data_IF_766823191892
#
_entry.id   IF_766823191892
#
_cell.length_a   1.000
_cell.length_b   1.000
_cell.length_c   1.000
_cell.angle_alpha   90.00
_cell.angle_beta   90.00
_cell.angle_gamma   90.00
#
_symmetry.space_group_name_H-M   'P 1'
#
loop_
_entity.id
_entity.type
_entity.pdbx_description
1 polymer ?
#
# COMPACT_ATOMS: atom_id res chain seq x y z
N UNK A 1 -45.33 -32.48 5.40
CA UNK A 1 -44.18 -32.83 4.45
C UNK A 1 -44.35 -31.77 3.47
N UNK A 2 -42.85 -31.27 2.96
CA UNK A 2 -42.39 -30.04 2.23
C UNK A 2 -42.67 -28.82 3.01
N UNK A 3 -41.99 -28.13 3.18
CA UNK A 3 -40.29 -27.29 2.82
C UNK A 3 -40.01 -26.84 1.55
N UNK A 4 -39.98 -25.96 1.41
CA UNK A 4 -39.35 -25.16 0.82
C UNK A 4 -38.58 -23.55 1.29
N UNK A 5 -37.33 -23.76 1.43
CA UNK A 5 -36.42 -22.78 2.09
C UNK A 5 -36.32 -21.58 0.84
N UNK A 6 -36.65 -20.18 0.96
CA UNK A 6 -36.18 -19.20 0.41
C UNK A 6 -34.91 -19.16 1.23
N UNK A 7 -33.80 -19.30 0.91
CA UNK A 7 -32.84 -18.76 0.80
C UNK A 7 -32.18 -17.25 0.56
N UNK A 8 -32.19 -16.36 1.51
CA UNK A 8 -31.92 -15.04 1.40
C UNK A 8 -30.24 -15.22 0.57
N UNK A 9 -30.07 -15.05 -0.57
CA UNK A 9 -28.82 -14.89 -1.24
C UNK A 9 -28.41 -13.21 -0.25
N UNK A 10 -27.10 -13.27 0.23
CA UNK A 10 -26.78 -12.29 0.65
C UNK A 10 -26.10 -11.74 -0.67
N UNK A 11 -26.34 -9.87 -0.54
CA UNK A 11 -25.86 -9.41 -0.94
C UNK A 11 -24.59 -8.39 -1.06
N UNK A 12 -23.64 -10.03 -1.61
CA UNK A 12 -22.37 -9.57 -1.24
C UNK A 12 -22.06 -8.43 -3.01
N UNK A 13 -21.85 -7.26 -2.60
CA UNK A 13 -21.61 -6.60 -4.11
C UNK A 13 -21.31 -5.32 -3.70
N UNK A 14 -20.14 -5.23 -4.06
CA UNK A 14 -18.88 -3.72 -4.56
C UNK A 14 -18.79 -2.56 -3.44
N UNK A 15 -17.88 -3.40 -2.83
CA UNK A 15 -16.37 -2.25 -2.34
C UNK A 15 -15.70 -2.39 -3.16
N UNK A 16 -14.98 -1.66 -3.75
CA UNK A 16 -14.20 -2.27 -5.14
C UNK A 16 -12.73 -2.70 -5.09
N UNK A 17 -12.44 -4.26 -5.32
CA UNK A 17 -11.35 -4.72 -4.94
C UNK A 17 -10.18 -2.89 -5.89
N UNK A 18 -9.23 -2.94 -4.71
CA UNK A 18 -8.23 -2.21 -5.27
C UNK A 18 -7.26 -3.33 -6.48
N UNK A 19 -7.36 -2.55 -7.33
CA UNK A 19 -6.41 -3.04 -8.40
C UNK A 19 -5.20 -2.86 -8.46
N UNK A 20 -4.16 -3.28 -8.91
CA UNK A 20 -2.58 -2.31 -8.91
C UNK A 20 -2.45 -2.27 -10.53
N UNK A 21 -2.56 -0.86 -10.80
CA UNK A 21 -2.40 -0.40 -12.49
C UNK A 21 -1.57 -0.67 -12.65
N UNK A 22 -0.75 -0.61 -13.96
CA UNK A 22 0.65 -0.74 -14.24
C UNK A 22 0.79 0.44 -15.51
N UNK A 23 1.51 1.71 -15.27
CA UNK A 23 1.95 2.72 -16.30
C UNK A 23 3.61 2.70 -16.56
N UNK A 24 3.63 3.02 -18.15
CA UNK A 24 5.32 2.97 -17.75
C UNK A 24 5.45 3.74 -19.85
N UNK A 25 6.49 4.12 -19.42
CA UNK A 25 7.13 4.61 -20.63
C UNK A 25 8.68 4.61 -21.14
N UNK A 26 9.03 3.98 -22.41
CA UNK A 26 10.09 4.57 -22.68
C UNK A 26 10.54 5.80 -23.25
N UNK A 27 11.57 6.58 -22.84
CA UNK A 27 11.58 7.90 -23.83
C UNK A 27 12.68 7.94 -24.26
N UNK A 28 12.87 8.39 -25.77
CA UNK A 28 13.87 8.42 -26.68
C UNK A 28 13.87 10.15 -26.24
N UNK A 29 15.72 10.23 -26.10
CA UNK A 29 16.38 11.24 -26.32
C UNK A 29 17.18 11.48 -27.20
N UNK A 30 16.91 11.75 -28.29
CA UNK A 30 18.15 11.76 -29.50
C UNK A 30 19.41 12.97 -29.09
N UNK A 31 20.58 12.90 -29.38
CA UNK A 31 21.66 13.99 -29.33
C UNK A 31 21.58 14.09 -28.16
N UNK A 32 21.94 13.48 -27.45
CA UNK A 32 21.72 13.27 -25.83
C UNK A 32 23.24 14.00 -25.34
N UNK A 33 24.66 13.65 -26.31
CA UNK A 33 25.78 14.11 -25.85
C UNK A 33 25.62 15.82 -26.13
N UNK A 34 24.91 16.13 -27.25
CA UNK A 34 25.28 17.56 -28.10
C UNK A 34 23.84 18.70 -27.07
N UNK A 35 23.19 17.97 -26.07
CA UNK A 35 21.97 18.53 -25.60
C UNK A 35 22.58 20.19 -25.00
N UNK A 36 22.27 21.08 -26.12
CA UNK A 36 21.66 22.26 -25.57
C UNK A 36 21.56 23.01 -23.96
N UNK A 37 20.80 22.45 -23.38
CA UNK A 37 20.20 22.84 -21.91
C UNK A 37 21.42 23.06 -20.87
N UNK A 38 21.67 24.03 -20.19
CA UNK A 38 22.26 24.55 -19.34
C UNK A 38 21.97 23.65 -17.55
N UNK A 39 23.12 23.66 -16.61
CA UNK A 39 22.61 22.89 -15.32
C UNK A 39 21.27 23.31 -14.90
N UNK A 40 20.34 22.97 -14.06
CA UNK A 40 19.42 23.59 -13.89
C UNK A 40 18.25 24.00 -14.84
N UNK A 41 18.67 23.59 -15.93
CA UNK A 41 17.16 23.31 -17.30
C UNK A 41 16.75 21.88 -17.23
N UNK A 42 15.79 21.66 -17.83
CA UNK A 42 15.36 20.75 -17.97
C UNK A 42 14.68 20.15 -18.75
N UNK A 43 14.11 18.87 -19.54
CA UNK A 43 13.39 18.72 -20.25
C UNK A 43 12.14 17.61 -19.60
N UNK A 44 11.18 17.37 -20.18
CA UNK A 44 10.09 16.89 -19.58
C UNK A 44 9.34 15.46 -20.53
N UNK A 45 9.09 14.26 -20.12
CA UNK A 45 8.62 13.43 -20.93
C UNK A 45 7.24 13.77 -21.63
N UNK A 46 6.33 12.57 -22.77
CA UNK A 46 5.40 12.53 -22.76
C UNK A 46 4.51 12.30 -21.72
N UNK A 47 3.18 12.72 -21.25
CA UNK A 47 2.00 12.20 -20.25
C UNK A 47 1.82 10.48 -20.27
N UNK A 48 2.09 9.73 -19.60
CA UNK A 48 1.73 8.42 -19.69
C UNK A 48 0.91 7.85 -18.47
N UNK A 49 0.09 6.65 -19.14
CA UNK A 49 -0.95 6.92 -17.88
C UNK A 49 -1.37 5.35 -18.25
N UNK A 50 -1.72 4.35 -17.14
CA UNK A 50 -2.16 2.88 -17.38
C UNK A 50 -3.14 2.97 -18.36
N UNK A 51 -3.19 1.80 -18.95
CA UNK A 51 -4.38 1.43 -19.99
C UNK A 51 -5.83 1.23 -19.16
N UNK A 52 -5.79 0.81 -18.17
CA UNK A 52 -7.16 0.87 -17.23
C UNK A 52 -7.50 1.76 -16.59
N UNK A 53 -6.49 3.01 -16.33
CA UNK A 53 -6.29 4.41 -15.63
C UNK A 53 -6.04 5.33 -16.42
N UNK A 54 -7.12 5.90 -16.70
CA UNK A 54 -6.64 7.58 -17.23
C UNK A 54 -6.53 8.67 -16.22
N UNK A 55 -6.95 9.00 -14.33
CA UNK A 55 -7.03 10.08 -13.59
C UNK A 55 -5.47 9.81 -13.18
N UNK A 56 -4.45 8.84 -12.81
CA UNK A 56 -3.24 9.18 -12.59
C UNK A 56 -2.18 9.05 -13.82
N UNK A 57 -2.13 10.30 -14.19
CA UNK A 57 -1.41 10.87 -15.03
C UNK A 57 0.14 11.41 -14.74
N UNK A 58 1.37 10.40 -15.58
CA UNK A 58 2.70 10.49 -15.03
C UNK A 58 3.74 11.09 -16.06
N UNK A 59 4.65 11.86 -15.43
CA UNK A 59 5.70 12.18 -16.71
C UNK A 59 6.96 12.11 -16.08
N UNK A 60 8.24 12.40 -16.71
CA UNK A 60 9.69 12.22 -16.20
C UNK A 60 9.74 13.48 -16.67
N UNK A 61 10.28 13.94 -15.78
CA UNK A 61 11.83 15.00 -15.73
C UNK A 61 12.85 15.10 -15.31
N UNK A 62 13.53 15.27 -16.26
CA UNK A 62 15.19 15.17 -16.90
C UNK A 62 15.45 16.44 -16.32
N UNK A 63 17.04 16.05 -15.83
CA UNK A 63 18.01 17.36 -15.97
C UNK A 63 19.26 16.52 -16.79
N UNK A 64 19.80 16.51 -17.91
CA UNK A 64 20.93 16.49 -18.66
C UNK A 64 22.19 16.77 -17.83
N UNK A 65 22.30 18.01 -17.28
CA UNK A 65 23.74 18.38 -16.57
C UNK A 65 23.13 18.72 -15.34
N UNK A 66 22.50 18.55 -14.38
CA UNK A 66 21.84 18.17 -13.02
C UNK A 66 21.51 19.17 -12.60
N UNK A 67 20.49 18.98 -11.29
CA UNK A 67 19.39 19.99 -11.48
C UNK A 67 19.94 21.29 -10.50
N UNK A 68 21.12 20.48 -10.18
CA UNK A 68 21.88 22.94 -8.93
C UNK A 68 23.53 21.90 -9.58
N UNK A 69 24.08 22.67 -8.85
CA UNK A 69 25.14 22.72 -9.55
C UNK A 69 26.47 21.57 -8.34
N UNK A 70 26.24 21.03 -7.24
CA UNK A 70 26.47 19.87 -6.57
C UNK A 70 26.50 18.74 -7.64
N UNK A 71 25.47 18.44 -8.36
CA UNK A 71 25.71 17.52 -9.22
C UNK A 71 25.41 17.58 -10.65
N UNK A 72 25.82 18.82 -11.41
CA UNK A 72 26.24 19.22 -12.78
C UNK A 72 27.15 17.64 -13.44
N UNK A 73 27.75 17.16 -13.05
CA UNK A 73 28.21 15.90 -13.37
C UNK A 73 27.57 14.63 -13.52
N UNK A 74 26.43 14.66 -13.09
CA UNK A 74 24.99 13.53 -12.71
C UNK A 74 23.99 14.49 -13.83
N UNK A 75 22.95 13.21 -14.57
CA UNK A 75 21.52 13.32 -14.99
C UNK A 75 20.67 13.07 -13.36
N UNK A 76 20.28 14.61 -13.45
CA UNK A 76 19.07 14.22 -12.27
C UNK A 76 17.97 13.63 -12.82
N UNK A 77 17.40 12.90 -12.33
CA UNK A 77 15.41 12.46 -12.64
C UNK A 77 14.46 12.18 -11.88
N UNK A 78 13.33 12.39 -12.33
CA UNK A 78 12.36 12.79 -11.52
C UNK A 78 10.78 12.32 -12.25
N UNK A 79 10.21 11.68 -11.48
CA UNK A 79 9.04 10.98 -11.92
C UNK A 79 7.92 11.74 -10.98
N UNK A 80 7.40 12.94 -12.14
CA UNK A 80 6.29 13.70 -11.55
C UNK A 80 3.98 13.27 -11.67
N UNK A 81 3.80 13.38 -10.72
CA UNK A 81 2.28 12.88 -10.75
C UNK A 81 1.65 14.12 -11.38
N UNK A 82 0.74 14.36 -12.31
CA UNK A 82 -0.31 15.50 -12.61
C UNK A 82 -1.39 15.57 -11.91
N UNK A 83 -2.11 16.75 -11.54
CA UNK A 83 -3.00 16.31 -10.24
C UNK A 83 -3.64 16.14 -10.13
N UNK A 84 -3.94 14.98 -8.99
CA UNK A 84 -5.18 14.49 -8.64
C UNK A 84 -6.11 14.43 -7.38
N UNK A 85 -7.22 14.76 -7.60
CA UNK A 85 -8.30 14.96 -6.56
C UNK A 85 -7.75 14.39 -5.28
N UNK A 86 -6.96 15.41 -4.17
CA UNK A 86 -6.94 14.73 -2.98
C UNK A 86 -6.44 13.22 -2.15
N UNK A 87 -6.21 12.66 -3.25
CA UNK A 87 -5.58 11.21 -2.72
C UNK A 87 -4.20 10.61 -2.51
N UNK A 88 -3.82 10.05 -1.28
CA UNK A 88 -2.54 9.56 -1.22
C UNK A 88 -2.66 8.48 -2.25
N UNK A 89 -1.42 8.02 -3.08
CA UNK A 89 -1.38 7.68 -4.27
C UNK A 89 -0.09 6.38 -3.42
N UNK A 90 -0.27 5.71 -3.26
CA UNK A 90 1.37 4.69 -2.90
C UNK A 90 1.58 4.10 -4.25
N UNK A 91 2.80 4.29 -4.55
CA UNK A 91 3.55 3.71 -6.09
C UNK A 91 4.49 3.73 -5.46
N UNK A 92 5.07 1.96 -6.39
CA UNK A 92 6.05 1.57 -6.79
C UNK A 92 6.75 1.97 -7.62
N UNK A 93 7.85 2.44 -8.11
CA UNK A 93 8.27 2.50 -9.29
C UNK A 93 9.93 2.34 -9.99
N UNK A 94 10.25 2.76 -10.84
CA UNK A 94 11.73 2.47 -10.97
C UNK A 94 12.03 3.33 -12.25
N UNK A 95 13.00 3.46 -12.26
CA UNK A 95 13.84 4.06 -13.32
C UNK A 95 15.15 2.91 -14.20
N UNK A 96 15.05 3.05 -15.41
CA UNK A 96 16.31 2.49 -15.70
C UNK A 96 16.51 2.68 -17.45
N UNK A 97 17.77 2.22 -18.04
CA UNK A 97 18.37 2.83 -19.03
C UNK A 97 18.38 1.07 -20.45
N UNK A 98 17.99 1.40 -20.90
CA UNK A 98 18.22 0.71 -21.95
C UNK A 98 19.43 0.09 -23.13
N UNK A 99 19.95 -1.04 -22.80
CA UNK A 99 21.25 -0.76 -23.99
C UNK A 99 20.68 -1.53 -25.20
N UNK A 100 21.90 -1.87 -25.70
CA UNK A 100 22.16 -1.88 -27.73
C UNK A 100 20.70 -3.43 -27.62
N UNK A 101 21.30 -4.24 -27.06
CA UNK A 101 20.24 -5.74 -26.70
C UNK A 101 19.01 -5.45 -25.93
N UNK A 102 18.77 -4.40 -25.59
CA UNK A 102 17.39 -4.38 -24.75
C UNK A 102 16.81 -4.70 -23.57
N UNK A 103 18.05 -5.06 -22.90
CA UNK A 103 18.26 -5.21 -21.63
C UNK A 103 18.37 -4.12 -20.32
N UNK A 104 17.97 -4.21 -19.63
CA UNK A 104 17.52 -2.98 -18.69
C UNK A 104 19.08 -3.09 -17.72
N UNK A 105 19.72 -2.30 -17.78
CA UNK A 105 20.52 -1.29 -17.40
C UNK A 105 20.56 -0.60 -16.34
N UNK A 106 21.60 0.18 -15.43
CA UNK A 106 21.19 0.95 -14.27
C UNK A 106 20.08 0.86 -13.21
N UNK A 107 19.07 -0.14 -13.21
CA UNK A 107 17.48 0.16 -12.75
C UNK A 107 17.60 0.66 -11.32
N UNK A 108 17.41 1.57 -11.02
CA UNK A 108 16.44 1.59 -9.73
C UNK A 108 14.84 2.22 -9.59
N UNK A 109 14.95 1.47 -8.24
CA UNK A 109 13.61 1.59 -7.61
C UNK A 109 13.79 2.30 -6.50
N UNK A 110 12.22 2.68 -6.41
CA UNK A 110 11.36 2.98 -4.96
C UNK A 110 10.15 3.02 -4.87
N UNK A 111 9.56 2.76 -3.52
CA UNK A 111 8.25 2.81 -3.43
C UNK A 111 8.31 4.43 -2.09
N UNK A 112 7.26 5.09 -2.47
CA UNK A 112 6.59 6.12 -2.57
C UNK A 112 5.14 6.58 -2.37
N UNK A 113 4.83 7.74 -1.85
CA UNK A 113 3.22 8.17 -1.63
C UNK A 113 3.54 9.52 -2.19
N UNK A 114 3.02 9.60 -3.64
CA UNK A 114 2.38 10.76 -4.22
C UNK A 114 0.98 11.70 -3.82
N UNK A 115 1.49 12.58 -3.34
CA UNK A 115 -0.20 13.58 -2.84
C UNK A 115 0.07 15.03 -3.37
N UNK A 116 -1.25 15.81 -2.89
CA UNK A 116 -0.93 17.00 -3.16
C UNK A 116 0.07 17.99 -3.07
N UNK A 117 0.97 17.77 -2.08
CA UNK A 117 1.98 18.69 -1.61
C UNK A 117 3.20 17.68 -2.18
N UNK A 118 3.38 16.65 -1.88
CA UNK A 118 4.56 15.99 -2.90
C UNK A 118 3.79 15.31 -3.90
N UNK A 119 4.25 16.02 -5.29
CA UNK A 119 3.99 16.06 -6.93
C UNK A 119 4.67 15.10 -7.08
N UNK A 120 6.40 15.31 -6.77
CA UNK A 120 7.64 14.80 -7.39
C UNK A 120 8.72 13.68 -6.89
N UNK A 121 8.92 12.78 -7.08
CA UNK A 121 9.91 11.73 -6.58
C UNK A 121 11.09 11.57 -7.40
N UNK A 122 12.26 11.52 -6.92
CA UNK A 122 13.63 11.15 -8.08
C UNK A 122 14.45 11.07 -7.71
N UNK A 123 15.83 11.08 -8.19
CA UNK A 123 17.15 10.81 -8.06
C UNK A 123 17.98 12.79 -8.47
N UNK A 124 18.39 12.83 -7.42
CA UNK A 124 19.62 14.42 -8.02
C UNK A 124 20.79 13.80 -8.78
N UNK A 125 21.32 12.40 -8.45
CA UNK A 125 22.25 11.86 -8.78
C UNK A 125 21.89 10.38 -9.73
N UNK A 126 21.18 10.65 -10.35
CA UNK A 126 20.41 9.36 -10.96
C UNK A 126 21.99 8.65 -11.91
N UNK A 127 22.17 9.33 -13.14
CA UNK A 127 23.43 8.68 -13.56
C UNK A 127 24.68 9.51 -13.85
N UNK A 128 25.93 9.02 -14.00
CA UNK A 128 27.30 9.82 -14.14
C UNK A 128 26.58 10.04 -15.82
N UNK A 129 27.51 11.28 -15.89
CA UNK A 129 27.53 11.86 -17.19
C UNK A 129 28.96 11.61 -18.01
N UNK A 130 29.92 11.27 -17.08
CA UNK A 130 30.86 11.05 -17.98
C UNK A 130 31.24 9.63 -18.29
N UNK A 131 30.10 8.85 -17.30
CA UNK A 131 30.07 7.16 -17.39
C UNK A 131 28.84 7.15 -19.11
N UNK A 132 28.20 7.79 -19.19
CA UNK A 132 26.96 7.95 -20.37
C UNK A 132 27.96 8.40 -21.31
N UNK A 133 29.02 9.09 -21.33
CA UNK A 133 29.42 9.91 -22.67
C UNK A 133 30.61 8.82 -23.18
N UNK A 134 30.98 8.22 -22.32
CA UNK A 134 32.34 7.54 -22.33
C UNK A 134 32.26 6.25 -23.77
N UNK A 135 32.60 6.32 -24.73
CA UNK A 135 33.03 5.75 -25.72
C UNK A 135 32.56 4.23 -25.94
N UNK A 136 33.00 3.77 -24.52
CA UNK A 136 33.00 2.25 -24.57
C UNK A 136 31.84 1.93 -23.59
N UNK A 137 31.41 2.97 -23.75
CA UNK A 137 29.61 2.57 -22.82
C UNK A 137 28.36 2.35 -23.48
N UNK A 138 28.04 0.93 -23.76
CA UNK A 138 26.74 0.40 -24.87
C UNK A 138 25.61 1.26 -24.47
N UNK A 139 25.64 2.23 -23.81
CA UNK A 139 24.40 2.84 -23.00
C UNK A 139 23.21 3.96 -23.89
N UNK A 140 24.10 4.54 -24.95
CA UNK A 140 23.74 5.40 -25.97
C UNK A 140 24.01 4.29 -27.39
N UNK A 141 23.04 4.71 -27.97
CA UNK A 141 22.30 4.19 -29.23
C UNK A 141 22.12 5.32 -30.43
N UNK A 142 23.32 5.75 -31.20
CA UNK A 142 23.41 6.42 -32.45
C UNK A 142 22.45 7.92 -31.02
N UNK A 143 23.62 8.23 -30.38
CA UNK A 143 23.85 9.15 -29.42
C UNK A 143 22.42 9.72 -28.97
N UNK A 144 21.57 8.29 -28.93
CA UNK A 144 19.86 8.71 -28.28
C UNK A 144 20.43 7.78 -26.81
N UNK A 145 19.27 8.14 -25.65
CA UNK A 145 19.54 7.82 -24.37
C UNK A 145 18.14 7.31 -24.20
N UNK A 146 18.15 6.01 -24.04
CA UNK A 146 16.58 5.54 -23.95
C UNK A 146 16.26 4.83 -22.79
N UNK A 147 15.66 5.74 -22.23
CA UNK A 147 15.51 6.01 -20.76
C UNK A 147 13.48 5.39 -20.38
N UNK A 148 13.64 4.40 -19.64
CA UNK A 148 12.64 3.75 -19.24
C UNK A 148 12.28 3.90 -17.85
N UNK A 149 11.04 4.45 -17.04
CA UNK A 149 10.05 4.31 -16.15
C UNK A 149 9.18 3.00 -16.21
N UNK A 150 8.77 2.38 -14.98
CA UNK A 150 7.51 1.67 -15.13
C UNK A 150 7.25 2.22 -13.52
N UNK A 151 5.62 2.35 -13.26
CA UNK A 151 5.12 2.67 -12.10
C UNK A 151 3.75 2.05 -12.12
N UNK A 152 3.84 1.07 -10.71
CA UNK A 152 2.97 0.72 -10.12
C UNK A 152 1.71 1.21 -9.13
N UNK A 153 0.80 1.38 -9.07
CA UNK A 153 0.12 2.37 -7.80
C UNK A 153 -1.77 1.46 -7.80
N UNK A 154 -2.17 1.52 -7.03
CA UNK A 154 -3.32 1.08 -6.72
C UNK A 154 -4.30 2.43 -7.14
N UNK A 155 -5.56 1.60 -8.29
CA UNK A 155 -6.52 2.65 -8.38
C UNK A 155 -7.52 1.71 -7.54
N UNK A 156 -8.34 3.52 -6.81
CA UNK A 156 -9.48 2.84 -6.28
C UNK A 156 -10.90 3.53 -6.83
N UNK A 157 -11.47 3.51 -7.13
CA UNK A 157 -13.27 3.83 -7.29
C UNK A 157 -12.96 4.88 -6.07
N UNK A 158 -13.04 6.00 -5.86
CA UNK A 158 -13.63 6.69 -4.55
C UNK A 158 -15.02 7.57 -5.74
N UNK A 159 -16.23 6.81 -4.99
CA UNK A 159 -17.36 7.77 -5.18
C UNK A 159 -17.23 9.02 -4.93
N UNK A 160 -16.64 9.93 -5.67
CA UNK A 160 -17.06 11.50 -5.87
C UNK A 160 -18.40 11.93 -5.61
N UNK A 161 -19.19 11.40 -4.41
CA UNK A 161 -20.22 12.26 -4.13
C UNK A 161 -19.80 13.85 -4.33
N UNK A 162 -20.38 14.78 -5.28
CA UNK A 162 -20.25 16.38 -5.75
C UNK A 162 -20.62 17.16 -4.59
N UNK A 163 -19.39 17.84 -3.71
CA UNK A 163 -20.15 18.63 -2.81
C UNK A 163 -21.01 19.72 -2.85
N UNK A 164 -22.04 19.75 -2.06
CA UNK A 164 -23.11 20.97 -1.99
C UNK A 164 -23.79 20.73 -0.60
N UNK A 165 -24.36 19.42 -0.79
CA UNK A 165 -24.97 19.39 0.18
C UNK A 165 -24.65 18.61 1.70
N UNK A 166 -23.22 18.06 1.47
CA UNK A 166 -22.40 17.34 2.26
C UNK A 166 -22.16 17.67 3.95
N UNK A 167 -22.09 19.03 3.99
CA UNK A 167 -21.51 19.56 5.27
C UNK A 167 -22.27 19.54 6.76
N UNK A 168 -24.00 19.23 6.33
CA UNK A 168 -24.79 19.12 7.44
C UNK A 168 -24.46 18.05 8.15
N UNK A 169 -24.69 16.70 7.08
CA UNK A 169 -24.52 15.75 7.32
C UNK A 169 -23.29 15.04 7.87
N UNK A 170 -21.88 15.93 7.64
CA UNK A 170 -20.44 15.15 8.37
C UNK A 170 -20.58 15.91 9.81
N UNK A 171 -21.08 17.08 9.48
CA UNK A 171 -21.59 17.26 11.22
C UNK A 171 -22.52 16.57 12.36
N UNK A 172 -23.50 16.18 11.51
CA UNK A 172 -24.15 14.94 12.61
C UNK A 172 -23.62 13.66 12.23
N UNK A 173 -23.03 12.65 11.61
CA UNK A 173 -22.44 11.97 11.45
C UNK A 173 -20.96 12.22 12.62
N UNK A 174 -20.29 13.09 12.66
CA UNK A 174 -19.02 13.10 13.32
C UNK A 174 -19.91 13.41 15.09
N UNK A 175 -20.84 13.63 15.32
CA UNK A 175 -21.55 13.92 16.65
C UNK A 175 -22.15 12.96 17.07
N UNK A 176 -22.42 11.67 16.38
CA UNK A 176 -22.84 10.46 16.44
C UNK A 176 -21.44 10.04 16.84
N UNK A 177 -21.06 9.66 16.20
CA UNK A 177 -19.40 9.20 16.21
C UNK A 177 -18.55 9.28 17.23
N UNK A 178 -19.02 11.12 17.84
CA UNK A 178 -17.64 11.22 18.99
C UNK A 178 -18.93 10.70 20.43
N UNK A 179 -20.58 10.58 20.15
CA UNK A 179 -21.28 9.72 21.26
C UNK A 179 -21.10 8.50 21.06
N UNK A 180 -20.53 7.49 20.56
CA UNK A 180 -20.19 6.25 20.65
C UNK A 180 -18.48 6.32 21.09
N UNK A 181 -17.65 7.19 20.65
CA UNK A 181 -16.89 7.53 21.68
C UNK A 181 -16.87 7.62 23.10
N UNK A 182 -17.52 8.45 23.32
CA UNK A 182 -17.90 8.87 25.04
C UNK A 182 -18.83 7.55 25.45
N UNK A 183 -19.43 6.67 24.94
CA UNK A 183 -19.75 5.50 25.30
C UNK A 183 -19.04 5.17 25.73
N UNK A 184 -17.98 4.44 25.04
CA UNK A 184 -16.89 3.33 25.17
C UNK A 184 -16.04 3.96 26.22
N UNK A 185 -16.09 5.13 26.48
CA UNK A 185 -14.93 5.59 27.43
C UNK A 185 -15.66 5.82 28.78
N UNK A 186 -17.17 6.03 28.72
CA UNK A 186 -17.59 6.30 29.75
C UNK A 186 -18.25 5.10 30.61
N UNK A 187 -17.95 3.36 30.46
CA UNK A 187 -18.42 2.28 30.44
C UNK A 187 -19.97 1.82 31.05
N UNK A 188 -20.66 3.33 30.47
CA UNK A 188 -22.23 2.99 31.26
C UNK A 188 -22.76 2.35 30.19
N UNK A 189 -23.96 1.64 31.04
CA UNK A 189 -24.28 0.38 30.70
C UNK A 189 -23.62 -0.73 29.56
N UNK A 190 -22.40 -0.95 30.51
CA UNK A 190 -21.72 -2.54 29.85
C UNK A 190 -21.98 -3.37 30.11
N UNK A 191 -22.30 -4.26 29.34
CA UNK A 191 -23.34 -5.63 29.66
C UNK A 191 -22.23 -6.77 29.31
N UNK A 192 -21.03 -6.70 28.62
CA UNK A 192 -19.88 -7.53 29.22
C UNK A 192 -18.17 -7.13 29.41
N UNK A 193 -17.36 -7.73 29.86
CA UNK A 193 -16.09 -7.11 29.95
C UNK A 193 -15.12 -7.73 29.07
N UNK A 194 -14.13 -7.23 28.44
CA UNK A 194 -12.78 -7.74 27.39
C UNK A 194 -11.89 -8.05 28.33
N UNK A 195 -11.24 -9.12 28.77
CA UNK A 195 -10.36 -9.10 29.60
C UNK A 195 -8.98 -9.30 28.67
N UNK A 196 -8.05 -8.92 28.96
CA UNK A 196 -6.74 -8.94 28.17
C UNK A 196 -5.26 -8.72 29.06
N UNK A 197 -5.02 -10.13 29.40
CA UNK A 197 -4.08 -10.69 30.81
C UNK A 197 -4.92 -9.94 32.33
N UNK A 198 -4.01 -9.07 32.45
CA UNK A 198 -4.93 -8.42 33.79
C UNK A 198 -5.59 -7.12 33.85
N UNK A 199 -5.40 -6.30 32.15
CA UNK A 199 -6.84 -5.50 31.99
C UNK A 199 -7.96 -6.03 31.76
N UNK A 200 -9.00 -5.12 31.87
CA UNK A 200 -10.53 -5.26 31.75
C UNK A 200 -10.97 -3.88 30.71
N UNK A 201 -11.56 -3.60 29.85
CA UNK A 201 -11.98 -3.12 29.20
C UNK A 201 -14.02 -3.69 28.88
N UNK A 202 -14.76 -2.55 29.67
CA UNK A 202 -15.92 -2.37 29.77
C UNK A 202 -16.45 -2.16 27.91
N UNK A 203 -17.59 -3.48 27.42
CA UNK A 203 -18.03 -3.14 26.72
C UNK A 203 -19.25 -3.45 26.09
N UNK A 204 -20.11 -3.66 25.26
CA UNK A 204 -21.73 -3.48 24.71
C UNK A 204 -21.49 -4.65 23.86
N UNK A 205 -22.69 -5.78 24.03
CA UNK A 205 -22.41 -6.84 23.40
C UNK A 205 -23.06 -6.44 21.74
N UNK A 206 -24.19 -6.04 22.13
CA UNK A 206 -25.07 -5.32 20.95
C UNK A 206 -23.95 -4.28 20.10
N UNK A 207 -22.69 -3.91 20.44
CA UNK A 207 -21.87 -3.26 19.31
C UNK A 207 -20.97 -4.07 18.80
N UNK A 208 -20.41 -4.80 19.76
CA UNK A 208 -19.70 -6.16 19.19
C UNK A 208 -20.22 -7.23 18.18
N UNK A 209 -21.10 -7.56 18.62
CA UNK A 209 -21.99 -8.59 17.69
C UNK A 209 -22.15 -8.09 16.50
N UNK A 210 -23.05 -6.74 16.28
CA UNK A 210 -23.14 -6.18 14.99
C UNK A 210 -21.63 -5.89 13.99
N UNK A 211 -20.65 -5.57 14.69
CA UNK A 211 -19.27 -5.11 13.76
C UNK A 211 -18.38 -6.04 13.83
N UNK A 212 -18.69 -7.27 14.13
CA UNK A 212 -17.98 -8.75 14.37
C UNK A 212 -18.72 -9.47 14.00
N UNK A 213 -18.46 -10.83 13.29
CA UNK A 213 -18.99 -11.93 13.02
C UNK A 213 -18.49 -12.60 14.14
N UNK A 214 -17.05 -12.40 14.32
CA UNK A 214 -16.53 -13.48 15.58
C UNK A 214 -17.05 -13.02 16.61
N UNK A 215 -17.30 -11.78 16.89
CA UNK A 215 -17.95 -11.44 17.93
C UNK A 215 -19.47 -11.96 18.70
N UNK A 216 -19.82 -11.94 17.06
CA UNK A 216 -21.16 -12.22 17.70
C UNK A 216 -21.45 -13.84 17.83
N UNK A 217 -20.67 -14.13 17.11
CA UNK A 217 -20.64 -15.94 17.11
C UNK A 217 -20.20 -16.41 18.77
N UNK A 218 -19.11 -15.60 19.25
CA UNK A 218 -18.70 -15.88 20.93
C UNK A 218 -19.91 -15.48 21.83
N UNK A 219 -20.18 -14.22 21.45
CA UNK A 219 -21.34 -14.26 22.29
C UNK A 219 -22.81 -14.47 22.53
N UNK A 220 -23.07 -15.22 21.10
CA UNK A 220 -23.88 -16.51 21.02
C UNK A 220 -24.12 -17.47 21.67
N UNK A 221 -22.78 -18.10 21.42
CA UNK A 221 -22.47 -19.33 22.19
C UNK A 221 -22.63 -19.24 23.45
N UNK A 222 -21.88 -18.80 24.39
CA UNK A 222 -22.08 -17.49 25.55
C UNK A 222 -23.35 -17.30 26.37
N UNK A 223 -24.64 -17.18 25.34
CA UNK A 223 -25.49 -17.29 25.74
C UNK A 223 -26.86 -18.17 26.86
N UNK A 224 -25.75 -19.39 26.70
CA UNK A 224 -26.24 -20.49 27.05
C UNK A 224 -25.40 -20.91 28.43
N UNK A 225 -24.33 -20.31 28.15
CA UNK A 225 -23.24 -20.24 29.87
C UNK A 225 -24.03 -19.48 30.57
N UNK A 226 -24.35 -20.31 32.33
CA UNK A 226 -24.69 -19.36 33.16
C UNK A 226 -23.27 -18.63 33.91
N UNK A 227 -22.26 -18.55 32.85
CA UNK A 227 -21.16 -17.94 33.01
C UNK A 227 -21.20 -16.60 33.10
N UNK A 228 -20.06 -15.45 33.90
CA UNK A 228 -19.32 -14.36 33.46
C UNK A 228 -19.48 -13.64 31.84
N UNK A 229 -20.36 -12.78 31.55
CA UNK A 229 -20.31 -12.14 30.43
C UNK A 229 -18.66 -11.65 30.37
N UNK A 230 -17.88 -12.68 30.73
CA UNK A 230 -16.36 -11.43 30.18
C UNK A 230 -16.21 -12.82 29.24
N UNK A 231 -14.95 -11.84 28.52
CA UNK A 231 -14.57 -12.24 26.94
C UNK A 231 -12.89 -12.23 27.07
N UNK A 232 -12.18 -13.35 26.95
CA UNK A 232 -10.96 -12.91 26.84
C UNK A 232 -10.22 -13.55 25.72
N UNK A 233 -8.90 -12.00 25.63
CA UNK A 233 -8.36 -12.57 24.53
C UNK A 233 -6.46 -12.48 24.87
N UNK A 234 -6.17 -13.31 24.48
CA UNK A 234 -4.84 -13.84 25.09
C UNK A 234 -3.86 -13.23 23.73
N UNK A 235 -3.86 -13.12 22.23
CA UNK A 235 -2.98 -12.89 21.39
C UNK A 235 -2.80 -11.46 21.53
N UNK A 236 -3.10 -10.52 21.93
CA UNK A 236 -2.48 -9.30 21.74
C UNK A 236 -2.14 -8.62 22.85
N UNK A 237 -1.29 -7.68 22.94
CA UNK A 237 -1.22 -6.61 24.03
C UNK A 237 -2.73 -5.52 24.55
N UNK A 238 -3.10 -5.20 25.78
CA UNK A 238 -4.00 -4.21 26.29
C UNK A 238 -4.44 -3.19 25.14
N UNK A 239 -3.05 -2.30 24.59
CA UNK A 239 -3.51 -1.36 23.77
C UNK A 239 -4.22 -1.78 22.32
N UNK A 240 -3.44 -2.88 21.66
CA UNK A 240 -3.95 -3.33 20.16
C UNK A 240 -5.45 -3.42 20.67
N UNK A 241 -5.62 -4.25 21.55
CA UNK A 241 -7.11 -4.38 21.44
C UNK A 241 -8.08 -3.17 22.22
N UNK A 242 -7.85 -2.52 23.03
CA UNK A 242 -8.44 -1.27 22.86
C UNK A 242 -8.60 -0.45 21.85
N UNK A 243 -7.36 -0.62 20.54
CA UNK A 243 -7.82 0.39 19.56
C UNK A 243 -8.83 -0.54 18.98
N UNK A 244 -8.77 -1.87 19.05
CA UNK A 244 -9.73 -2.17 18.05
C UNK A 244 -11.14 -2.23 18.54
N UNK A 245 -11.71 -2.39 19.77
CA UNK A 245 -12.97 -2.20 20.29
C UNK A 245 -12.96 -0.51 20.12
N UNK A 246 -12.01 0.63 20.18
CA UNK A 246 -12.03 1.65 20.00
C UNK A 246 -12.53 1.72 18.44
N UNK A 247 -12.14 1.37 17.19
CA UNK A 247 -12.84 0.71 15.89
C UNK A 247 -14.18 0.17 15.85
N UNK A 248 -14.25 -0.54 16.39
CA UNK A 248 -15.92 -1.38 16.51
C UNK A 248 -17.28 0.14 16.66
N UNK A 249 -16.65 0.70 18.08
CA UNK A 249 -17.71 1.33 17.84
C UNK A 249 -17.35 3.12 17.35
N UNK A 250 -16.49 3.62 16.70
CA UNK A 250 -16.36 4.99 16.01
C UNK A 250 -16.11 4.45 14.76
N UNK A 251 -16.02 3.23 13.96
CA UNK A 251 -15.04 3.30 12.72
C UNK A 251 -13.99 4.06 12.29
N UNK A 252 -13.24 4.72 13.47
CA UNK A 252 -12.30 5.37 13.18
C UNK A 252 -10.93 4.53 13.29
N UNK A 253 -10.20 4.51 12.00
CA UNK A 253 -9.29 3.70 12.04
C UNK A 253 -7.85 4.14 13.21
N UNK A 254 -7.12 3.42 14.01
CA UNK A 254 -6.19 3.59 14.84
C UNK A 254 -5.40 4.14 14.20
N UNK A 255 -4.27 4.50 14.77
CA UNK A 255 -2.99 4.68 14.07
C UNK A 255 -2.25 4.03 13.79
N UNK A 256 -2.23 3.67 12.04
CA UNK A 256 -1.42 1.80 11.89
C UNK A 256 -0.18 2.20 11.76
N UNK A 257 0.18 3.36 11.82
CA UNK A 257 1.83 3.39 11.10
C UNK A 257 2.38 2.62 12.48
N UNK A 258 2.27 2.66 13.85
CA UNK A 258 3.25 1.99 14.68
C UNK A 258 2.32 0.26 15.27
N UNK A 259 1.24 0.20 14.60
CA UNK A 259 0.60 -1.24 14.88
C UNK A 259 0.29 -1.80 13.72
N UNK A 260 0.48 -1.44 12.54
CA UNK A 260 -0.08 -1.79 11.50
C UNK A 260 -0.06 -3.61 11.23
N UNK A 261 0.93 -4.45 11.94
CA UNK A 261 1.21 -5.32 11.98
C UNK A 261 -0.05 -6.56 12.84
N UNK A 262 0.04 -5.88 14.09
CA UNK A 262 -1.00 -6.18 15.30
C UNK A 262 -2.09 -6.07 14.67
N UNK A 263 -2.50 -4.72 13.91
CA UNK A 263 -3.84 -4.57 13.41
C UNK A 263 -4.45 -5.42 12.20
N UNK A 264 -3.63 -6.08 11.59
CA UNK A 264 -3.31 -6.68 10.28
C UNK A 264 -3.72 -8.07 11.32
N UNK A 265 -3.14 -8.15 12.00
CA UNK A 265 -3.49 -9.93 12.47
C UNK A 265 -5.02 -9.95 13.60
N UNK A 266 -5.13 -8.61 14.22
CA UNK A 266 -6.60 -8.31 14.60
C UNK A 266 -7.78 -9.06 13.68
N UNK A 267 -7.33 -7.77 12.27
CA UNK A 267 -8.06 -7.46 11.49
C UNK A 267 -8.46 -9.03 11.06
N UNK A 268 -7.85 -9.54 10.78
CA UNK A 268 -7.96 -10.80 10.11
C UNK A 268 -8.55 -11.78 11.12
N UNK A 269 -7.94 -12.05 12.26
CA UNK A 269 -8.53 -12.53 13.12
C UNK A 269 -10.42 -12.39 13.48
N UNK A 270 -10.84 -11.55 13.58
CA UNK A 270 -11.80 -11.35 13.80
C UNK A 270 -12.57 -10.48 13.03
N UNK A 271 -12.50 -10.51 12.13
CA UNK A 271 -13.10 -10.57 10.30
C UNK A 271 -13.62 -9.03 10.00
N UNK A 272 -12.73 -7.83 10.64
CA UNK A 272 -13.18 -6.63 10.10
C UNK A 272 -12.01 -5.87 9.15
N UNK A 273 -12.39 -7.03 8.08
CA UNK A 273 -11.86 -6.24 6.43
C UNK A 273 -11.92 -5.01 6.38
N UNK A 274 -12.42 -3.81 7.02
CA UNK A 274 -11.78 -2.65 6.30
C UNK A 274 -10.56 -2.04 7.38
N UNK A 275 -10.47 -2.94 8.97
CA UNK A 275 -9.30 -2.56 9.75
C UNK A 275 -8.01 -2.73 9.08
N UNK A 276 -8.37 -4.85 8.44
CA UNK A 276 -7.52 -5.09 7.51
C UNK A 276 -6.79 -4.54 6.29
N UNK A 277 -7.85 -4.09 5.43
CA UNK A 277 -7.47 -2.98 4.25
C UNK A 277 -6.64 -2.13 4.81
N UNK A 278 -7.00 -1.28 5.53
CA UNK A 278 -6.12 -0.06 6.11
C UNK A 278 -4.56 -0.27 7.08
N UNK A 279 -4.59 -1.36 7.42
CA UNK A 279 -3.19 -2.08 7.87
C UNK A 279 -2.31 -2.39 6.87
N UNK A 280 -3.21 -3.06 5.83
CA UNK A 280 -2.36 -3.18 4.52
C UNK A 280 -1.69 -1.79 3.62
N UNK A 281 -2.83 -0.75 3.90
CA UNK A 281 -2.44 0.07 2.65
C UNK A 281 -0.90 1.12 3.61
N UNK A 282 -1.34 0.75 5.52
CA UNK A 282 -0.06 1.44 6.28
C UNK A 282 1.19 0.44 5.82
N UNK A 283 0.94 -0.81 5.75
CA UNK A 283 2.58 -1.66 5.65
C UNK A 283 2.94 -1.01 4.52
N UNK A 284 2.02 -1.45 3.47
CA UNK A 284 2.32 -0.11 1.71
C UNK A 284 3.50 0.42 1.57
N UNK A 285 3.09 1.50 2.51
CA UNK A 285 3.42 2.77 2.97
C UNK A 285 4.87 2.64 3.22
N UNK A 286 5.08 2.24 4.07
CA UNK A 286 6.18 1.67 4.86
C UNK A 286 6.90 0.75 4.35
N UNK A 287 6.50 0.23 3.52
CA UNK A 287 7.74 -0.97 2.44
C UNK A 287 8.82 -0.81 2.41
N UNK A 288 9.74 -1.48 2.58
CA UNK A 288 11.63 -1.12 2.43
C UNK A 288 12.01 -2.70 2.40
N UNK A 289 13.29 -2.65 1.75
CA UNK A 289 14.35 -3.82 1.91
C UNK A 289 14.45 -4.18 3.22
N UNK A 290 14.17 -3.48 4.19
CA UNK A 290 14.51 -4.28 5.55
C UNK A 290 13.50 -5.16 6.03
N UNK A 291 11.83 -4.20 5.47
CA UNK A 291 11.02 -5.13 6.45
C UNK A 291 10.00 -5.74 5.27
N UNK A 292 10.47 -5.43 4.29
CA UNK A 292 9.50 -7.31 3.03
C UNK A 292 9.47 -8.07 3.27
N UNK A 293 10.84 -8.85 3.87
CA UNK A 293 10.40 -10.10 4.47
C UNK A 293 9.40 -10.66 5.33
N UNK A 294 9.55 -9.99 6.27
CA UNK A 294 8.26 -9.98 7.63
C UNK A 294 7.21 -9.71 7.10
N UNK A 295 7.18 -8.44 6.20
CA UNK A 295 5.37 -8.33 5.25
C UNK A 295 5.36 -9.59 4.54
N UNK A 296 5.81 -10.08 3.70
CA UNK A 296 5.58 -10.93 3.03
C UNK A 296 5.41 -12.04 3.67
N UNK A 297 5.67 -12.22 4.97
CA UNK A 297 5.64 -13.67 5.38
C UNK A 297 4.19 -13.36 6.47
N UNK A 298 3.57 -12.47 7.26
CA UNK A 298 2.68 -11.84 7.82
C UNK A 298 1.35 -11.54 6.53
N UNK A 299 1.55 -11.19 5.18
CA UNK A 299 1.00 -11.14 4.54
C UNK A 299 0.00 -12.35 3.71
N UNK A 300 1.27 -13.52 4.24
CA UNK A 300 0.61 -14.80 3.63
C UNK A 300 -0.16 -15.58 5.14
N UNK A 301 0.05 -15.54 6.28
CA UNK A 301 -0.16 -15.69 7.19
C UNK A 301 -1.47 -15.15 7.64
N UNK A 302 -1.69 -14.13 7.30
CA UNK A 302 -3.25 -13.03 7.66
C UNK A 302 -3.73 -12.94 5.91
N UNK A 303 -3.78 -13.64 5.70
CA UNK A 303 -4.70 -13.92 3.69
C UNK A 303 -4.90 -12.05 3.89
N UNK A 304 -3.68 -11.74 3.07
CA UNK A 304 -3.89 -10.12 2.93
C UNK A 304 -2.71 -10.09 1.91
N UNK A 305 -4.01 -9.92 0.70
CA UNK A 305 -3.73 -10.70 -0.76
C UNK A 305 -3.30 -9.25 -1.66
N UNK A 306 -3.50 -8.02 -1.02
CA UNK A 306 -3.29 -6.74 -1.18
C UNK A 306 -1.98 -6.25 -1.05
N UNK A 307 -1.37 -6.40 0.28
CA UNK A 307 -0.06 -6.16 0.39
C UNK A 307 0.67 -7.17 -0.36
N UNK A 308 0.69 -8.51 0.06
CA UNK A 308 1.11 -9.79 -0.79
C UNK A 308 1.64 -9.50 -2.26
N UNK A 309 0.70 -9.24 -2.47
CA UNK A 309 0.98 -9.05 -4.38
C UNK A 309 1.78 -7.46 -4.24
N UNK A 310 2.11 -6.67 -3.32
CA UNK A 310 2.56 -5.33 -3.45
C UNK A 310 4.17 -6.25 -2.85
N UNK A 311 4.25 -6.58 -1.77
CA UNK A 311 4.98 -7.44 -1.27
C UNK A 311 6.19 -7.96 -2.59
N UNK A 312 5.36 -9.07 -3.10
CA UNK A 312 5.91 -9.93 -4.19
C UNK A 312 5.95 -8.95 -5.25
N UNK A 313 6.06 -7.74 -6.30
CA UNK A 313 6.37 -6.72 -7.11
C UNK A 313 7.80 -6.07 -6.27
N UNK A 314 7.62 -6.02 -5.02
CA UNK A 314 8.95 -5.12 -4.71
C UNK A 314 10.31 -6.27 -4.54
N UNK A 315 9.87 -7.34 -4.32
CA UNK A 315 11.17 -8.48 -4.16
C UNK A 315 11.16 -8.70 -5.62
N UNK A 316 10.72 -8.54 -6.45
CA UNK A 316 10.71 -9.00 -7.96
C UNK A 316 11.80 -7.85 -8.25
N UNK A 317 11.48 -6.29 -8.51
CA UNK A 317 12.01 -5.45 -8.64
C UNK A 317 13.34 -5.18 -7.96
N UNK A 318 13.91 -5.94 -6.62
CA UNK A 318 14.70 -5.87 -5.77
C UNK A 318 15.69 -7.34 -5.97
N UNK A 319 15.11 -8.25 -6.60
CA UNK A 319 15.89 -9.77 -6.42
C UNK A 319 17.44 -9.69 -6.39
N UNK A 320 18.05 -8.52 -7.05
CA UNK A 320 19.76 -8.29 -6.73
C UNK A 320 20.16 -8.07 -5.72
N UNK A 321 19.54 -7.59 -4.57
CA UNK A 321 20.30 -7.43 -3.77
C UNK A 321 19.10 -8.63 -2.33
N UNK A 322 17.70 -8.24 -2.92
CA UNK A 322 16.96 -9.70 -1.61
C UNK A 322 17.35 -11.13 -2.14
N UNK A 323 18.32 -11.70 -3.17
CA UNK A 323 18.95 -12.23 -2.97
C UNK A 323 19.58 -13.28 -2.51
N UNK A 324 20.62 -11.86 -2.07
CA UNK A 324 21.84 -12.09 -1.02
C UNK A 324 21.93 -12.26 0.65
N UNK A 325 20.22 -11.26 0.93
CA UNK A 325 20.30 -11.78 1.82
C UNK A 325 19.77 -12.74 2.90
N UNK A 326 20.22 -13.17 4.42
CA UNK A 326 19.88 -13.99 5.28
C UNK A 326 18.46 -14.59 5.19
N UNK A 327 17.87 -13.00 5.76
CA UNK A 327 16.11 -13.00 5.82
C UNK A 327 15.49 -13.55 4.68
N UNK A 328 15.65 -13.09 3.40
CA UNK A 328 15.45 -13.63 2.29
C UNK A 328 15.33 -15.49 2.44
N UNK A 329 16.78 -15.76 2.26
CA UNK A 329 16.96 -17.76 2.84
C UNK A 329 16.02 -17.99 3.66
N UNK A 330 15.67 -17.35 5.08
CA UNK A 330 14.50 -17.95 6.01
C UNK A 330 13.65 -18.00 5.38
N UNK A 331 12.59 -16.86 4.75
CA UNK A 331 11.62 -16.90 4.30
C UNK A 331 11.24 -17.74 2.80
N UNK A 332 12.47 -18.35 1.96
CA UNK A 332 11.88 -19.13 1.38
C UNK A 332 12.03 -21.15 1.75
N UNK A 333 12.78 -21.03 2.84
CA UNK A 333 13.14 -22.45 3.46
C UNK A 333 11.96 -22.79 4.06
N UNK A 334 11.57 -21.27 5.46
CA UNK A 334 10.34 -21.53 6.61
C UNK A 334 8.81 -21.82 5.49
N UNK A 335 8.97 -20.67 4.12
CA UNK A 335 7.72 -20.73 3.67
C UNK A 335 7.60 -21.12 2.24
N UNK A 336 8.03 -21.93 1.53
CA UNK A 336 8.28 -22.29 -0.04
C UNK A 336 7.39 -22.11 -0.52
N UNK A 337 6.17 -22.09 -0.45
CA UNK A 337 4.88 -21.66 -1.48
C UNK A 337 4.90 -20.36 -1.53
N UNK A 338 5.63 -19.82 -0.81
CA UNK A 338 5.55 -18.25 -1.18
C UNK A 338 6.86 -17.63 -2.68
N UNK A 339 7.90 -19.29 -2.30
CA UNK A 339 8.68 -19.11 -3.23
C UNK A 339 8.00 -19.25 -5.22
N UNK A 340 6.62 -20.36 -5.01
CA UNK A 340 6.51 -20.66 -6.18
C UNK A 340 5.43 -20.03 -6.67
N UNK A 341 4.82 -18.76 -6.16
CA UNK A 341 3.99 -17.38 -6.30
C UNK A 341 5.43 -16.43 -6.76
N UNK A 342 6.31 -16.00 -6.31
CA UNK A 342 7.47 -15.36 -6.85
C UNK A 342 7.94 -15.79 -8.24
N UNK A 343 7.86 -17.35 -8.32
CA UNK A 343 8.35 -17.81 -9.36
C UNK A 343 7.41 -17.63 -10.95
N UNK A 344 5.90 -17.54 -10.18
CA UNK A 344 4.90 -17.36 -11.08
C UNK A 344 4.48 -15.82 -11.31
N UNK A 345 5.21 -14.83 -10.83
CA UNK A 345 5.01 -13.56 -10.71
C UNK A 345 6.16 -12.74 -11.18
N UNK A 346 7.35 -13.78 -11.29
CA UNK A 346 8.66 -13.23 -12.28
C UNK A 346 8.46 -13.26 -13.59
N UNK A 347 7.83 -14.67 -14.08
CA UNK A 347 7.79 -14.99 -15.17
C UNK A 347 6.79 -13.94 -16.07
N UNK A 348 5.70 -14.01 -15.43
CA UNK A 348 4.71 -12.78 -15.51
C UNK A 348 5.02 -10.95 -16.03
N UNK A 349 6.31 -10.82 -15.26
CA UNK A 349 7.13 -9.50 -15.39
C UNK A 349 7.67 -8.88 -16.06
N UNK A 350 8.23 -9.60 -17.46
CA UNK A 350 8.36 -8.98 -19.00
C UNK A 350 7.83 -8.17 -19.75
#
# INVERSE_FOLDING_TARGET
MASNDSFSKSNDEHVGKKCIEKAGLIWMIDNFSVCGLKNGEFKTSPIFHSKTDNKAKWYLQIYPKGSRDIDKDYISLYLQLEEIENVDVATMWNFYVLNQEGEKEYAIFSNTVFNKTNKSYGYLKFFNRNLLLNSNNKVLINDTLLLGCSVFYFSGSKNTFSTSTICNIRGHLNTLLNDFSNLFESSKFSDCIIKVGDSEIDAHRCILSDRSEVFDLILTEKKNECASNIIEIYDFSPEVVKEMIKYLYTGKLPNTDEMACEMLAIGDKYKLKELKLAAEESLIRSLNIENVCDYIVKSDLYSAETLKEWCLRFISLNHKILAKSEEWKKVIIEHPVLADKFFVLFANVK
#
